data_IF_181302984708
#
_entry.id   IF_181302984708
#
_cell.length_a   1.000
_cell.length_b   1.000
_cell.length_c   1.000
_cell.angle_alpha   90.00
_cell.angle_beta   90.00
_cell.angle_gamma   90.00
#
_symmetry.space_group_name_H-M   'P 1'
#
loop_
_entity.id
_entity.type
_entity.pdbx_description
1 polymer ?
#
# COMPACT_ATOMS: atom_id res chain seq x y z
N UNK A 1 -11.23 8.94 -0.85
CA UNK A 1 -12.08 7.56 -0.49
C UNK A 1 -11.81 6.59 -1.71
N UNK A 2 -11.79 6.75 -3.06
CA UNK A 2 -11.58 5.43 -3.73
C UNK A 2 -10.71 4.85 -3.88
N UNK A 3 -9.27 5.86 -3.78
CA UNK A 3 -7.71 5.38 -3.87
C UNK A 3 -7.57 4.59 -2.89
N UNK A 4 -8.07 5.14 -1.38
CA UNK A 4 -7.80 4.39 -0.22
C UNK A 4 -8.17 2.58 -0.40
N UNK A 5 -9.43 2.63 -0.76
CA UNK A 5 -10.35 1.25 -0.85
C UNK A 5 -9.28 0.30 -2.07
N UNK A 6 -8.94 1.10 -3.18
CA UNK A 6 -8.33 0.13 -4.09
C UNK A 6 -6.90 0.07 -3.69
N UNK A 7 -6.17 0.68 -2.34
CA UNK A 7 -5.20 -0.01 -2.34
C UNK A 7 -5.22 -1.21 -0.99
N UNK A 8 -6.26 -0.83 -0.53
CA UNK A 8 -6.86 -1.82 0.70
C UNK A 8 -7.05 -3.26 -0.11
N UNK A 9 -7.74 -3.03 -1.05
CA UNK A 9 -8.27 -4.49 -1.38
C UNK A 9 -6.80 -5.10 -2.28
N UNK A 10 -6.04 -3.94 -3.14
CA UNK A 10 -4.53 -4.93 -3.92
C UNK A 10 -3.94 -5.25 -2.43
N UNK A 11 -3.64 -4.53 -1.34
CA UNK A 11 -2.58 -5.31 -0.16
C UNK A 11 -3.61 -6.66 0.16
N UNK A 12 -4.92 -6.42 0.69
CA UNK A 12 -5.88 -7.69 1.01
C UNK A 12 -5.63 -9.26 0.23
N UNK A 13 -5.69 -9.05 -1.15
CA UNK A 13 -5.46 -10.06 -2.37
C UNK A 13 -3.97 -9.95 -2.33
N UNK A 14 -2.75 -9.72 -1.89
CA UNK A 14 -1.20 -9.99 -1.90
C UNK A 14 -0.87 -10.82 -1.07
N UNK A 15 -2.12 -10.30 0.20
CA UNK A 15 -1.77 -11.26 1.47
C UNK A 15 -2.17 -12.40 1.44
N UNK A 16 -3.63 -12.21 1.04
CA UNK A 16 -4.39 -13.90 0.78
C UNK A 16 -3.48 -14.51 -0.19
N UNK A 17 -3.00 -14.23 -0.99
CA UNK A 17 -2.23 -14.91 -1.80
C UNK A 17 -0.57 -15.27 -1.30
N UNK A 18 -0.32 -14.66 -0.46
CA UNK A 18 0.92 -15.69 0.50
C UNK A 18 0.39 -16.42 1.34
N UNK A 19 -0.90 -16.40 2.30
CA UNK A 19 -1.53 -17.19 2.98
C UNK A 19 -1.70 -18.15 1.98
N UNK A 20 -1.80 -18.62 1.13
CA UNK A 20 -2.72 -19.65 0.19
C UNK A 20 -1.09 -19.85 -0.50
N UNK A 21 0.19 -19.65 -0.26
CA UNK A 21 1.46 -20.13 -0.78
C UNK A 21 1.61 -20.10 -2.33
N UNK A 22 0.83 -19.10 -2.75
CA UNK A 22 0.91 -18.23 -4.27
C UNK A 22 2.12 -17.52 -4.46
N UNK A 23 2.99 -17.62 -5.18
CA UNK A 23 4.13 -17.01 -5.78
C UNK A 23 3.70 -15.44 -5.58
N UNK A 24 2.53 -14.85 -5.91
CA UNK A 24 2.10 -13.36 -6.27
C UNK A 24 1.69 -12.86 -4.88
N UNK A 25 2.74 -12.36 -3.92
CA UNK A 25 2.85 -11.76 -2.98
C UNK A 25 2.85 -10.80 -2.83
N UNK A 26 3.08 -9.90 -3.26
CA UNK A 26 3.05 -8.43 -3.29
C UNK A 26 2.00 -7.74 -3.53
N UNK A 27 2.12 -6.26 -3.27
CA UNK A 27 1.65 -5.19 -3.72
C UNK A 27 2.93 -3.84 -4.44
N UNK A 28 2.33 -3.74 -5.58
CA UNK A 28 3.04 -2.52 -6.00
C UNK A 28 2.64 -1.30 -6.05
N UNK A 29 2.70 -0.04 -5.91
CA UNK A 29 1.75 1.20 -6.19
C UNK A 29 2.93 1.74 -6.72
N UNK A 30 2.36 2.82 -7.57
CA UNK A 30 2.63 3.36 -8.41
C UNK A 30 1.83 5.01 -8.79
N UNK A 31 2.61 6.00 -8.39
CA UNK A 31 2.42 7.44 -8.86
C UNK A 31 2.42 8.40 -10.33
N UNK A 32 1.54 7.67 -11.28
CA UNK A 32 2.01 8.47 -12.88
C UNK A 32 1.79 9.67 -12.55
N UNK A 33 2.34 10.17 -13.53
CA UNK A 33 1.80 11.71 -13.80
C UNK A 33 -0.22 12.05 -13.25
N UNK A 34 -0.48 10.87 -14.40
CA UNK A 34 -2.11 10.97 -14.45
C UNK A 34 -2.68 9.86 -13.15
N UNK A 35 -2.69 8.81 -12.98
CA UNK A 35 -3.33 8.00 -12.48
C UNK A 35 -2.38 7.25 -10.83
N UNK A 36 -2.84 6.66 -9.81
CA UNK A 36 -2.48 5.75 -9.22
C UNK A 36 -2.69 4.64 -9.55
N UNK A 37 -2.11 3.63 -9.29
CA UNK A 37 -1.80 2.24 -9.69
C UNK A 37 -1.34 1.11 -8.82
N UNK A 38 -1.87 0.27 -8.47
CA UNK A 38 -2.16 -0.89 -7.22
C UNK A 38 -1.79 -2.24 -8.33
N UNK A 39 -1.03 -2.91 -7.78
CA UNK A 39 -0.71 -3.77 -9.05
C UNK A 39 -0.57 -5.54 -7.65
N UNK A 40 -1.28 -5.98 -7.89
CA UNK A 40 -1.58 -7.27 -6.70
C UNK A 40 -1.66 -8.48 -7.75
N UNK A 41 -1.58 -9.07 -7.12
CA UNK A 41 -2.09 -10.92 -7.54
C UNK A 41 -2.14 -10.90 -9.34
N UNK A 42 -1.34 -10.33 -9.85
CA UNK A 42 -1.44 -10.29 -11.69
C UNK A 42 -3.15 -9.15 -11.72
N UNK A 43 -3.01 -8.74 -10.76
CA UNK A 43 -4.53 -7.92 -10.95
C UNK A 43 -4.17 -6.49 -10.62
N UNK A 44 -4.44 -5.22 -11.90
CA UNK A 44 -4.08 -4.00 -11.60
C UNK A 44 -5.22 -3.26 -11.56
N UNK A 45 -5.02 -2.54 -10.57
CA UNK A 45 -6.16 -1.34 -10.10
C UNK A 45 -5.68 0.26 -10.84
N UNK A 46 -6.20 1.02 -11.29
CA UNK A 46 -5.85 2.45 -11.70
C UNK A 46 -6.94 2.86 -11.68
N UNK A 47 -7.21 4.18 -11.14
CA UNK A 47 -7.62 5.07 -10.47
C UNK A 47 -7.12 6.63 -10.83
N UNK A 48 -7.66 7.83 -11.96
CA UNK A 48 -7.26 8.78 -12.21
C UNK A 48 -6.90 9.50 -10.77
N UNK A 49 -5.55 10.42 -9.96
CA UNK A 49 -4.76 10.39 -9.61
C UNK A 49 -5.82 12.17 -9.14
N UNK A 50 -6.40 12.53 -9.86
CA UNK A 50 -7.33 14.24 -9.53
C UNK A 50 -6.74 15.26 -8.99
N UNK A 51 -4.68 15.24 -9.30
CA UNK A 51 -4.35 16.27 -8.51
C UNK A 51 -3.66 15.80 -7.40
N UNK A 52 -4.04 14.70 -7.04
CA UNK A 52 -3.93 14.11 -5.82
C UNK A 52 -2.29 13.69 -5.44
N UNK A 53 -2.11 13.17 -4.63
CA UNK A 53 -0.62 12.11 -4.34
C UNK A 53 -0.54 11.25 -3.26
N UNK A 54 0.16 10.79 -3.47
CA UNK A 54 0.28 9.68 -2.12
C UNK A 54 1.96 9.23 -1.43
N UNK A 55 1.78 9.20 -0.31
CA UNK A 55 3.23 9.19 0.33
C UNK A 55 2.66 8.50 1.58
N UNK A 56 3.73 7.74 1.79
CA UNK A 56 4.38 6.50 2.88
C UNK A 56 5.69 6.82 4.17
N UNK A 57 4.80 6.41 4.99
CA UNK A 57 6.11 6.56 6.16
C UNK A 57 5.63 5.13 6.58
N UNK A 58 7.04 5.22 7.37
CA UNK A 58 7.27 3.66 8.40
C UNK A 58 6.81 4.42 9.57
N UNK A 59 5.95 3.81 10.49
CA UNK A 59 5.16 4.15 11.92
C UNK A 59 6.50 3.88 12.72
N UNK A 60 6.14 5.02 13.60
CA UNK A 60 7.58 5.54 14.52
C UNK A 60 8.57 6.43 13.83
N UNK A 61 8.38 6.52 12.48
CA UNK A 61 9.87 6.86 12.00
C UNK A 61 9.28 8.53 11.55
N UNK A 62 9.91 9.68 11.35
CA UNK A 62 9.40 11.10 10.84
C UNK A 62 9.78 11.07 9.68
N UNK A 63 8.58 12.19 8.86
CA UNK A 63 8.83 11.95 7.29
C UNK A 63 8.33 11.50 6.39
N UNK A 64 7.49 11.97 5.46
CA UNK A 64 6.70 11.58 4.27
C UNK A 64 7.35 10.90 3.23
N UNK A 65 8.04 9.80 2.86
CA UNK A 65 8.44 9.94 1.30
C UNK A 65 7.74 9.60 0.47
N UNK A 66 7.56 10.44 -0.39
CA UNK A 66 5.95 10.53 -2.06
C UNK A 66 6.37 9.10 -2.43
N UNK A 67 5.67 8.38 -2.96
CA UNK A 67 5.53 7.01 -3.98
C UNK A 67 5.93 7.44 -5.38
N UNK A 68 7.62 6.93 -5.77
CA UNK A 68 7.32 7.29 -7.21
C UNK A 68 6.64 7.05 -8.38
N UNK A 69 6.53 7.12 -9.52
CA UNK A 69 5.98 6.51 -10.74
C UNK A 69 6.54 5.09 -11.10
N UNK A 70 7.73 4.68 -10.50
CA UNK A 70 8.79 3.62 -10.56
C UNK A 70 8.21 2.82 -9.89
N UNK A 71 7.42 2.77 -9.29
CA UNK A 71 6.79 1.88 -7.91
C UNK A 71 7.53 1.87 -6.22
N UNK A 72 6.53 1.19 -5.62
CA UNK A 72 6.92 0.77 -4.16
C UNK A 72 6.38 -0.66 -4.04
N UNK A 73 7.04 -0.98 -3.68
CA UNK A 73 6.82 -2.57 -3.57
C UNK A 73 6.45 -2.95 -2.39
N UNK A 74 5.96 -3.69 -1.49
CA UNK A 74 5.18 -4.18 -0.34
C UNK A 74 5.57 -5.72 -0.74
N UNK A 75 6.00 -6.49 -0.07
CA UNK A 75 5.99 -8.01 -0.21
C UNK A 75 5.52 -8.47 1.50
N UNK A 76 4.69 -9.46 1.10
CA UNK A 76 3.96 -10.60 2.23
C UNK A 76 4.69 -11.82 2.68
N UNK A 77 4.92 -12.05 3.84
CA UNK A 77 5.80 -13.45 4.06
C UNK A 77 4.62 -14.60 3.83
N UNK A 78 4.62 -16.28 3.98
CA UNK A 78 3.95 -17.18 3.68
C UNK A 78 2.84 -17.21 5.02
N UNK A 79 3.01 -16.16 6.39
CA UNK A 79 1.97 -15.58 6.81
C UNK A 79 1.14 -14.80 6.89
N UNK A 80 1.36 -14.16 5.65
CA UNK A 80 0.98 -12.77 5.24
C UNK A 80 1.15 -11.67 5.94
N UNK A 81 2.37 -11.77 6.96
CA UNK A 81 2.87 -10.38 7.46
C UNK A 81 3.89 -9.58 6.52
N UNK A 82 4.12 -8.53 6.75
CA UNK A 82 5.34 -7.80 5.74
C UNK A 82 6.85 -8.44 5.87
N UNK A 83 6.83 -8.41 4.81
CA UNK A 83 8.77 -9.07 4.64
C UNK A 83 9.09 -7.97 4.37
N UNK A 84 10.62 -8.51 4.34
CA UNK A 84 11.51 -7.43 3.80
C UNK A 84 11.05 -6.27 2.86
N UNK A 85 11.63 -5.14 2.90
CA UNK A 85 12.47 -4.52 4.10
C UNK A 85 11.52 -4.09 5.33
N UNK A 86 10.52 -3.97 5.35
CA UNK A 86 9.63 -3.79 6.37
C UNK A 86 9.20 -4.86 7.11
N UNK A 87 10.02 -5.49 7.36
CA UNK A 87 9.67 -6.95 8.75
C UNK A 87 9.70 -6.46 9.88
N UNK A 88 8.34 -6.63 10.36
CA UNK A 88 8.17 -6.23 11.67
C UNK A 88 7.38 -4.99 11.80
N UNK A 89 7.23 -3.85 10.75
CA UNK A 89 7.17 -2.85 10.98
C UNK A 89 5.68 -2.41 10.04
N UNK A 90 5.11 -1.05 10.89
CA UNK A 90 3.69 -0.56 10.06
C UNK A 90 4.00 0.32 9.07
N UNK A 91 3.12 0.62 7.67
CA UNK A 91 3.77 1.02 7.22
C UNK A 91 2.14 2.19 6.74
N UNK A 92 2.17 3.84 7.20
CA UNK A 92 1.40 4.27 6.77
C UNK A 92 0.98 5.51 5.67
N UNK A 93 0.16 5.33 5.15
CA UNK A 93 -0.37 5.64 3.70
C UNK A 93 -0.86 7.37 3.78
N UNK A 94 0.01 7.89 3.21
CA UNK A 94 -1.20 9.26 3.06
C UNK A 94 -1.64 9.73 1.54
N UNK A 95 -2.63 9.56 1.36
CA UNK A 95 -3.12 10.30 0.18
C UNK A 95 -3.83 11.85 0.63
N UNK A 96 -3.30 12.71 -0.20
CA UNK A 96 -3.50 13.71 -0.07
C UNK A 96 -4.03 14.64 -1.53
N UNK A 97 -5.31 15.31 -1.66
CA UNK A 97 -5.91 15.83 -2.62
C UNK A 97 -6.82 16.71 -1.83
N UNK A 98 -7.89 17.18 -2.12
CA UNK A 98 -9.14 18.06 -1.77
C UNK A 98 -9.10 17.58 -0.09
N UNK A 99 -9.05 16.36 0.57
CA UNK A 99 -9.15 15.82 1.87
C UNK A 99 -7.72 14.77 1.58
N UNK A 100 -7.41 14.70 3.35
CA UNK A 100 -6.38 14.14 3.49
C UNK A 100 -7.02 12.78 3.96
N UNK A 101 -6.29 11.33 3.55
CA UNK A 101 -6.74 10.27 3.94
C UNK A 101 -5.58 9.56 4.30
N UNK A 102 -5.85 8.94 5.35
CA UNK A 102 -4.61 7.99 6.41
C UNK A 102 -5.24 6.67 6.12
N UNK A 103 -4.46 5.97 5.82
CA UNK A 103 -4.25 3.97 5.90
C UNK A 103 -2.86 3.65 6.49
N UNK A 104 -3.70 2.44 7.97
CA UNK A 104 -2.67 2.10 8.15
C UNK A 104 -2.53 0.78 7.81
N UNK A 105 -1.16 -0.29 7.20
CA UNK A 105 -0.76 -1.42 7.05
C UNK A 105 0.38 -2.23 8.04
N UNK A 106 -0.69 -2.80 9.03
CA UNK A 106 0.10 -3.25 9.76
C UNK A 106 1.11 -4.10 9.68
N UNK A 107 2.38 -4.60 10.36
CA UNK A 107 3.25 -5.44 10.33
C UNK A 107 2.63 -6.55 10.19
N UNK A 108 1.82 -7.07 10.75
CA UNK A 108 0.91 -8.19 10.54
C UNK A 108 -0.09 -8.45 9.34
N UNK A 109 0.45 -7.69 8.20
CA UNK A 109 -0.48 -7.46 6.89
C UNK A 109 -1.97 -6.95 6.92
N UNK A 110 -2.25 -6.36 8.46
CA UNK A 110 -3.23 -5.83 7.93
C UNK A 110 -3.95 -4.42 7.69
N UNK A 111 -4.86 -4.47 6.83
CA UNK A 111 -4.90 -2.60 6.28
C UNK A 111 -6.18 -2.17 6.61
N UNK A 112 -6.18 -1.14 7.42
CA UNK A 112 -7.50 -0.51 7.89
C UNK A 112 -7.27 1.53 7.67
N UNK A 113 -8.38 1.96 7.30
CA UNK A 113 -8.64 3.17 7.88
C UNK A 113 -7.66 4.07 9.08
N UNK A 114 -7.15 5.31 9.38
CA UNK A 114 -6.57 5.61 9.99
C UNK A 114 -5.03 5.51 10.19
N UNK A 115 -4.19 6.20 11.22
CA UNK A 115 -2.70 6.24 11.65
C UNK A 115 -2.44 5.24 11.82
N UNK A 116 -1.34 4.46 11.67
CA UNK A 116 -0.77 3.32 12.67
C UNK A 116 -1.11 3.68 14.23
N UNK A 117 -0.81 3.03 15.05
CA UNK A 117 -1.03 2.66 16.19
C UNK A 117 0.21 2.44 16.48
#
# INVERSE_FOLDING_TARGET
MLATQQLASATLLAQQAALAGNPSTSVTIRQTSNAFEFEAADSLFSIRREGASVAYQVAGQSGLTPIPGGGFTINFDRMGRLAAPFSGQSLQFQISGDSDFTLCLSSLGAVYQGPCS
#
